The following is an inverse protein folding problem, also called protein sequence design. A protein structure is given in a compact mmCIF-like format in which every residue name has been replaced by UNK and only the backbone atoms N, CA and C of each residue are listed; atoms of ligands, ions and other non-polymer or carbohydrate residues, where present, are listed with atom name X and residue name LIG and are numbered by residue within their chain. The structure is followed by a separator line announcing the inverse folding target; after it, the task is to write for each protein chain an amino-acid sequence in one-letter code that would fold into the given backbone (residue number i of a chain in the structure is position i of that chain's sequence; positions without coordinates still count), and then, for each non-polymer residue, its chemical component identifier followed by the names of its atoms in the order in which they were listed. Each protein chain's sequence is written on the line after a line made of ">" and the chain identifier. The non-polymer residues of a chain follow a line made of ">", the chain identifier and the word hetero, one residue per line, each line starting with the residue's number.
data_IF_257679135950
#
_entry.id   IF_257679135950
#
_cell.length_a   1.000
_cell.length_b   1.000
_cell.length_c   1.000
_cell.angle_alpha   90.00
_cell.angle_beta   90.00
_cell.angle_gamma   90.00
#
_symmetry.space_group_name_H-M   'P 1'
#
loop_
_entity.id
_entity.type
_entity.pdbx_description
1 polymer ?
#
# COMPACT_ATOMS: atom_id res chain seq x y z
N UNK A 1 1.24 12.27 10.26
CA UNK A 1 -0.38 11.89 10.64
C UNK A 1 -0.53 9.80 10.83
N UNK A 2 -0.35 9.66 11.83
CA UNK A 2 -0.66 8.22 11.51
C UNK A 2 -1.78 7.82 10.34
N UNK A 3 -1.47 7.18 9.78
CA UNK A 3 -2.86 6.32 8.77
C UNK A 3 -3.75 5.73 10.02
N UNK A 4 -5.26 5.87 9.54
CA UNK A 4 -6.21 5.44 10.18
C UNK A 4 -6.92 3.87 9.48
N UNK A 5 -7.10 2.93 10.42
CA UNK A 5 -7.84 1.96 9.70
C UNK A 5 -9.33 1.73 8.99
N UNK A 6 -9.65 2.82 8.95
CA UNK A 6 -10.75 3.46 8.42
C UNK A 6 -10.33 4.00 6.69
N UNK A 7 -9.13 4.27 6.60
CA UNK A 7 -8.46 4.74 5.01
C UNK A 7 -7.81 3.68 4.46
N UNK A 8 -7.59 2.21 5.03
CA UNK A 8 -7.37 1.29 4.49
C UNK A 8 -8.20 0.93 3.98
N UNK A 9 -8.10 0.95 2.82
CA UNK A 9 -9.20 0.46 1.69
C UNK A 9 -8.34 -0.21 0.66
N UNK A 10 -9.13 -0.95 -0.17
CA UNK A 10 -8.68 -1.82 -1.39
C UNK A 10 -9.10 -0.94 -2.73
N UNK A 11 -7.55 -0.99 -3.14
CA UNK A 11 -7.17 0.52 -4.04
C UNK A 11 -6.58 1.19 -3.64
N UNK A 12 -5.85 1.56 -2.23
CA UNK A 12 -6.25 2.84 -1.46
C UNK A 12 -4.37 2.60 -1.92
N UNK A 13 -3.72 3.55 -1.91
CA UNK A 13 -2.48 3.81 -1.85
C UNK A 13 -1.45 4.55 -0.85
N UNK A 14 -0.74 4.30 -0.21
CA UNK A 14 0.31 4.64 1.04
C UNK A 14 1.19 4.41 0.52
N UNK A 15 2.12 5.50 0.97
CA UNK A 15 3.89 5.64 1.69
C UNK A 15 4.28 5.14 2.93
N UNK A 16 5.69 4.53 2.76
CA UNK A 16 6.32 4.52 4.29
C UNK A 16 7.50 5.58 4.60
N UNK A 17 7.80 5.30 5.75
CA UNK A 17 8.98 5.89 6.11
C UNK A 17 10.31 6.08 5.11
N UNK A 18 10.11 4.46 4.49
CA UNK A 18 11.60 4.47 3.89
C UNK A 18 10.94 4.65 2.00
N UNK A 19 10.01 5.56 1.96
CA UNK A 19 10.23 5.58 0.64
C UNK A 19 9.21 4.68 -0.19
N UNK A 20 8.63 3.72 0.16
CA UNK A 20 7.85 3.05 -0.62
C UNK A 20 6.47 2.79 -0.42
N UNK A 21 5.87 2.32 -1.34
CA UNK A 21 4.51 2.49 -1.83
C UNK A 21 4.25 1.05 -1.83
N UNK A 22 3.10 1.29 -1.25
CA UNK A 22 2.10 0.26 -0.62
C UNK A 22 0.61 0.38 -1.18
N UNK A 23 -0.01 -0.71 -2.07
CA UNK A 23 -0.93 -0.92 -3.17
C UNK A 23 -1.53 -1.57 -2.61
N UNK A 24 -3.03 -1.41 -1.40
CA UNK A 24 -3.93 -2.12 -1.23
C UNK A 24 -4.76 -2.74 -1.72
N UNK A 25 -4.53 -4.63 -1.92
CA UNK A 25 -5.56 -5.04 -3.00
C UNK A 25 -6.28 -5.66 -2.45
N UNK A 26 -6.25 -6.49 -1.21
CA UNK A 26 -7.47 -7.49 -0.61
C UNK A 26 -7.62 -7.11 0.88
N UNK A 27 -8.27 -7.23 1.48
CA UNK A 27 -8.43 -7.22 3.20
C UNK A 27 -9.18 -8.20 4.03
N UNK A 28 -8.73 -9.03 4.25
CA UNK A 28 -9.30 -10.69 4.46
C UNK A 28 -9.75 -10.84 6.00
N UNK A 29 -10.37 -11.01 6.70
CA UNK A 29 -10.74 -11.64 7.89
C UNK A 29 -10.18 -12.88 8.67
N UNK A 30 -9.64 -13.00 9.65
CA UNK A 30 -8.83 -14.26 9.68
C UNK A 30 -9.64 -15.05 10.53
N UNK A 31 -9.86 -16.14 11.02
CA UNK A 31 -10.82 -17.32 12.11
C UNK A 31 -10.87 -16.45 13.35
N UNK A 32 -9.63 -15.56 13.71
CA UNK A 32 -9.81 -14.92 15.15
C UNK A 32 -11.02 -13.46 15.15
N UNK A 33 -11.12 -13.19 13.76
CA UNK A 33 -12.13 -11.90 13.91
C UNK A 33 -10.81 -10.77 13.71
N UNK A 34 -9.92 -11.12 13.22
CA UNK A 34 -8.65 -10.04 12.84
C UNK A 34 -8.43 -9.80 11.37
N UNK A 35 -8.07 -8.23 11.02
CA UNK A 35 -8.20 -7.93 9.70
C UNK A 35 -6.43 -8.05 9.05
N UNK A 36 -6.21 -8.44 7.83
CA UNK A 36 -5.25 -9.30 7.21
C UNK A 36 -5.33 -8.47 6.18
N UNK A 37 -4.43 -7.60 5.91
CA UNK A 37 -4.14 -6.91 4.61
C UNK A 37 -2.82 -6.85 3.54
N UNK A 38 -3.70 -7.19 2.45
CA UNK A 38 -3.13 -8.08 1.55
C UNK A 38 -2.68 -6.42 0.62
N UNK A 39 -1.28 -6.38 0.62
CA UNK A 39 -0.86 -5.15 -0.40
C UNK A 39 0.20 -5.68 -1.61
N UNK A 40 0.12 -5.09 -2.35
CA UNK A 40 1.67 -4.66 -3.46
C UNK A 40 2.79 -3.85 -2.85
N UNK A 41 3.58 -3.76 -3.04
CA UNK A 41 4.65 -3.16 -2.82
C UNK A 41 6.25 -2.80 -3.35
N UNK A 42 6.39 -1.25 -3.77
CA UNK A 42 7.30 -1.03 -4.70
C UNK A 42 8.61 0.36 -4.04
N UNK A 43 9.39 0.77 -4.29
CA UNK A 43 10.05 1.77 -3.94
C UNK A 43 9.64 2.78 -4.72
N UNK A 44 9.52 3.82 -4.47
CA UNK A 44 9.12 5.63 -5.02
C UNK A 44 10.07 5.37 -5.66
N UNK A 45 11.53 5.44 -5.72
CA UNK A 45 12.42 5.94 -6.17
C UNK A 45 12.84 5.56 -7.60
N UNK A 46 11.79 4.33 -7.84
CA UNK A 46 12.15 3.26 -8.92
C UNK A 46 11.88 3.36 -9.72
N UNK A 47 11.38 4.50 -11.43
CA UNK A 47 10.44 4.81 -12.13
C UNK A 47 10.58 3.23 -12.62
N UNK A 48 9.25 2.83 -13.40
CA UNK A 48 8.88 1.40 -14.53
C UNK A 48 8.81 0.46 -13.61
N UNK A 49 9.06 0.87 -12.59
CA UNK A 49 8.71 -1.07 -11.60
C UNK A 49 7.48 -1.56 -11.35
N UNK A 50 6.97 -2.54 -11.83
CA UNK A 50 5.79 -3.08 -11.29
C UNK A 50 5.49 -3.03 -9.95
N UNK A 51 4.46 -3.06 -9.47
CA UNK A 51 4.27 -3.45 -8.16
C UNK A 51 4.19 -4.68 -7.76
N UNK A 52 4.67 -5.39 -6.80
CA UNK A 52 5.07 -6.79 -6.52
C UNK A 52 4.50 -7.10 -5.06
N UNK A 53 3.90 -7.89 -4.84
CA UNK A 53 3.04 -9.17 -3.95
C UNK A 53 4.36 -9.27 -2.75
N UNK A 54 5.68 -9.57 -2.94
CA UNK A 54 6.27 -9.46 -2.17
C UNK A 54 6.51 -10.74 -1.33
N UNK A 55 6.78 -10.72 -0.09
CA UNK A 55 6.57 -11.78 1.21
C UNK A 55 5.03 -11.44 1.55
N UNK A 56 3.86 -10.30 0.93
CA UNK A 56 2.69 -9.99 2.02
C UNK A 56 1.51 -10.90 1.34
N UNK A 57 1.99 -11.59 0.01
CA UNK A 57 0.81 -13.20 -0.14
C UNK A 57 0.68 -13.94 0.62
N UNK A 58 2.17 -14.47 1.30
CA UNK A 58 1.96 -15.76 2.21
C UNK A 58 1.75 -15.52 3.37
N UNK A 59 2.03 -14.35 4.25
CA UNK A 59 1.97 -13.74 5.33
C UNK A 59 1.36 -12.42 5.63
N UNK A 60 0.50 -12.20 5.10
CA UNK A 60 -0.05 -11.01 5.13
C UNK A 60 0.02 -10.30 6.58
N UNK A 61 0.15 -9.17 6.91
CA UNK A 61 0.25 -8.43 8.11
C UNK A 61 -1.29 -8.70 8.53
N UNK A 62 -1.12 -8.12 10.26
CA UNK A 62 -2.58 -7.30 10.73
C UNK A 62 -2.71 -6.05 9.94
N UNK A 63 -4.09 -5.31 10.08
CA UNK A 63 -4.21 -4.01 9.86
C UNK A 63 -3.56 -3.34 10.82
N UNK A 64 -3.51 -3.34 12.33
CA UNK A 64 -2.36 -2.23 12.82
C UNK A 64 -0.88 -2.48 12.54
N UNK A 65 -0.63 -3.75 12.18
CA UNK A 65 1.49 -3.64 11.61
C UNK A 65 1.50 -3.16 10.58
N UNK A 66 0.06 -3.28 9.18
CA UNK A 66 0.03 -2.52 8.19
C UNK A 66 0.17 -0.57 8.49
N UNK A 67 -0.66 -0.51 9.32
CA UNK A 67 -1.11 0.86 9.87
C UNK A 67 0.59 1.75 10.08
N UNK A 68 0.55 0.94 11.06
CA UNK A 68 2.07 1.13 11.96
C UNK A 68 3.30 1.36 11.18
N UNK A 69 3.49 0.81 9.64
CA UNK A 69 4.42 0.66 9.13
C UNK A 69 4.56 1.57 7.95
N UNK A 70 2.32 2.09 7.82
CA UNK A 70 2.66 3.31 6.33
C UNK A 70 2.54 4.78 7.06
N UNK A 71 3.39 5.66 6.88
CA UNK A 71 3.66 7.07 6.93
C UNK A 71 2.45 7.62 7.09
N UNK A 72 2.16 8.00 5.57
CA UNK A 72 0.73 8.61 5.14
C UNK A 72 -0.20 7.81 3.86
N UNK A 73 -1.13 8.27 4.02
CA UNK A 73 -2.31 7.75 2.52
C UNK A 73 -1.76 8.91 1.82
N UNK A 74 -1.47 8.74 0.19
CA UNK A 74 -1.49 9.09 -0.63
C UNK A 74 -2.53 9.98 -1.43
N UNK A 75 -2.54 11.56 -1.35
CA UNK A 75 -3.65 11.95 -2.25
C UNK A 75 -3.82 11.97 -3.64
N UNK A 76 -4.86 11.82 -4.43
CA UNK A 76 -4.87 11.88 -5.30
C UNK A 76 -4.10 12.10 -6.52
N UNK A 77 -3.90 13.93 -6.24
CA UNK A 77 -2.72 15.16 -6.98
C UNK A 77 -1.43 13.81 -6.75
N UNK A 78 -0.90 13.14 -5.58
CA UNK A 78 0.50 12.55 -5.48
C UNK A 78 0.32 11.31 -6.33
N UNK A 79 -0.58 10.39 -6.24
CA UNK A 79 -1.18 9.42 -7.41
C UNK A 79 -0.64 9.91 -8.77
N UNK A 80 -1.11 11.07 -9.28
CA UNK A 80 -1.07 11.67 -10.51
C UNK A 80 -0.14 12.05 -10.79
N UNK A 81 1.04 12.51 -10.30
CA UNK A 81 2.36 13.13 -10.58
C UNK A 81 3.00 11.59 -9.98
N UNK A 82 2.89 10.40 -9.42
CA UNK A 82 3.54 9.29 -9.09
C UNK A 82 3.07 8.57 -10.50
N UNK A 83 2.13 9.21 -11.36
CA UNK A 83 1.57 8.20 -12.64
C UNK A 83 2.10 9.00 -13.68
N UNK A 84 2.25 10.12 -13.98
CA UNK A 84 3.77 11.30 -14.94
C UNK A 84 5.04 10.55 -14.33
N UNK A 85 5.30 10.50 -13.50
CA UNK A 85 6.66 10.18 -13.07
C UNK A 85 6.72 8.85 -13.53
N UNK A 86 6.00 7.79 -14.31
CA UNK A 86 6.00 6.62 -14.41
C UNK A 86 6.54 5.47 -13.39
N UNK A 87 5.92 6.46 -11.80
CA UNK A 87 6.14 5.48 -10.61
C UNK A 87 5.13 5.07 -10.41
N UNK A 88 4.29 4.97 -10.87
CA UNK A 88 2.50 4.33 -10.93
C UNK A 88 2.08 4.09 -12.41
N UNK A 89 2.30 2.96 -12.30
CA UNK A 89 1.89 2.79 -14.37
C UNK A 89 0.66 2.51 -14.76
N UNK A 90 0.29 3.36 -15.68
CA UNK A 90 -1.12 3.95 -16.24
C UNK A 90 -2.00 2.73 -15.91
N UNK A 91 -1.75 1.92 -15.71
CA UNK A 91 -2.55 0.08 -15.49
C UNK A 91 -2.85 -0.19 -14.20
N UNK A 92 -2.02 0.51 -13.35
CA UNK A 92 -2.12 0.02 -11.83
C UNK A 92 -3.04 1.04 -10.92
#
# INVERSE_FOLDING_TARGET
>A
MPVQSSEVQVGAFFITANEQLRKVTQIETDAQSRDLVHYLSKSAKIANREFNFGHTKANPPLMDSFISDCDRLLSSSEISQLRESNIILSNE
#
